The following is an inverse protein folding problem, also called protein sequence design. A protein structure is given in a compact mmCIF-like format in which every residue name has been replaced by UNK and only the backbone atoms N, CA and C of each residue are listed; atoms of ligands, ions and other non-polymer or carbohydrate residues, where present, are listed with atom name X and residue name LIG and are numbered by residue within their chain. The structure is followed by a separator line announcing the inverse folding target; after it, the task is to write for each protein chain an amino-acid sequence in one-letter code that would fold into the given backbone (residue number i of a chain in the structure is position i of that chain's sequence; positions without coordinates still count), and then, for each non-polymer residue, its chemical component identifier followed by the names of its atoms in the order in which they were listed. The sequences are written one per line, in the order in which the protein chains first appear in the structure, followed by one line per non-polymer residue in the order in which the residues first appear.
data_IF_370996195241
#
_entry.id   IF_370996195241
#
_cell.length_a   1.000
_cell.length_b   1.000
_cell.length_c   1.000
_cell.angle_alpha   90.00
_cell.angle_beta   90.00
_cell.angle_gamma   90.00
#
_symmetry.space_group_name_H-M   'P 1'
#
loop_
_entity.id
_entity.type
_entity.pdbx_description
1 polymer ?
#
# COMPACT_ATOMS: atom_id res chain seq x y z
N UNK A 1 -4.11 -5.36 -17.13
CA UNK A 1 -3.12 -4.39 -16.74
C UNK A 1 -2.21 -3.50 -18.36
N UNK A 2 -2.17 -1.99 -17.90
CA UNK A 2 -1.29 -1.66 -18.97
C UNK A 2 -0.23 -1.07 -18.34
N UNK A 3 0.80 -0.25 -18.83
CA UNK A 3 2.18 -0.15 -18.22
C UNK A 3 2.44 0.69 -18.98
N UNK A 4 3.53 1.44 -18.27
CA UNK A 4 4.27 2.43 -18.87
C UNK A 4 5.99 2.89 -18.31
N UNK A 5 6.67 3.18 -18.97
CA UNK A 5 7.75 4.19 -18.57
C UNK A 5 8.11 5.03 -17.81
N UNK A 6 8.56 5.08 -16.73
CA UNK A 6 8.93 6.14 -15.40
C UNK A 6 9.27 7.08 -16.34
N UNK A 7 9.36 8.33 -16.58
CA UNK A 7 10.28 9.10 -17.26
C UNK A 7 11.35 8.19 -18.15
N UNK A 8 12.33 8.61 -17.55
CA UNK A 8 14.26 8.37 -17.72
C UNK A 8 14.44 7.41 -16.83
N UNK A 9 13.71 6.56 -16.42
CA UNK A 9 13.93 5.75 -14.93
C UNK A 9 14.34 4.45 -15.66
N UNK A 10 14.03 3.93 -16.34
CA UNK A 10 14.44 2.50 -16.80
C UNK A 10 12.79 1.44 -16.73
N UNK A 11 12.17 2.00 -15.27
CA UNK A 11 11.59 1.24 -14.54
C UNK A 11 10.12 1.53 -15.43
N UNK A 12 9.34 0.43 -15.59
CA UNK A 12 7.93 0.01 -16.25
C UNK A 12 6.63 -0.14 -15.09
N UNK A 13 5.97 0.76 -15.46
CA UNK A 13 4.83 0.87 -13.58
C UNK A 13 3.77 0.74 -14.49
N UNK A 14 2.70 0.01 -14.01
CA UNK A 14 1.43 0.31 -14.08
C UNK A 14 0.80 1.62 -14.34
N UNK A 15 -0.39 1.30 -15.37
CA UNK A 15 -1.00 2.85 -15.40
C UNK A 15 -1.97 3.45 -14.19
N UNK A 16 -2.11 2.28 -12.97
CA UNK A 16 -2.45 2.60 -11.68
C UNK A 16 -1.38 2.37 -10.78
N UNK A 17 -1.08 2.61 -9.79
CA UNK A 17 -0.65 3.01 -8.96
C UNK A 17 -1.98 2.21 -7.51
N UNK A 18 -1.25 1.86 -6.30
CA UNK A 18 -1.70 1.88 -5.39
C UNK A 18 -1.48 1.91 -4.15
N UNK A 19 -2.31 2.69 -3.71
CA UNK A 19 -2.22 4.31 -2.64
C UNK A 19 -1.95 3.48 -0.99
N UNK A 20 -1.12 3.54 -0.29
CA UNK A 20 -1.43 2.92 1.12
C UNK A 20 -2.24 3.86 2.33
N UNK A 21 -1.99 5.35 1.94
CA UNK A 21 -2.60 6.21 2.67
C UNK A 21 -4.30 6.09 3.59
N UNK A 22 -4.76 5.47 2.80
CA UNK A 22 -6.64 4.65 3.30
C UNK A 22 -6.40 3.32 3.04
N UNK A 23 -5.69 2.32 4.00
CA UNK A 23 -5.93 1.05 4.25
C UNK A 23 -7.04 1.12 5.26
N UNK A 24 -7.85 -0.46 4.86
CA UNK A 24 -8.98 -1.24 5.94
C UNK A 24 -8.35 -0.78 7.27
N UNK A 25 -9.13 -0.28 8.04
CA UNK A 25 -9.31 0.12 9.66
C UNK A 25 -10.09 -0.42 10.69
N UNK A 26 -9.55 -0.98 11.32
CA UNK A 26 -10.69 -1.45 12.35
C UNK A 26 -11.17 0.01 13.31
N UNK A 27 -12.10 0.07 13.45
CA UNK A 27 -12.62 0.95 14.47
C UNK A 27 -12.36 2.56 13.95
N UNK A 28 -12.15 2.36 12.89
CA UNK A 28 -11.94 3.83 11.61
C UNK A 28 -11.71 4.38 10.54
N UNK A 29 -11.61 5.31 10.39
CA UNK A 29 -12.59 5.90 8.89
C UNK A 29 -11.01 5.75 8.09
N UNK A 30 -9.58 5.58 8.63
CA UNK A 30 -8.53 5.90 8.03
C UNK A 30 -7.94 7.48 7.67
N UNK A 31 -8.64 8.61 8.56
CA UNK A 31 -8.50 9.95 8.19
C UNK A 31 -7.25 10.11 8.96
N UNK A 32 -7.00 11.48 8.76
CA UNK A 32 -6.13 12.00 9.96
C UNK A 32 -6.50 12.07 11.03
N UNK A 33 -7.94 12.00 11.95
CA UNK A 33 -7.98 12.08 13.37
C UNK A 33 -7.65 10.99 13.90
N UNK A 34 -7.58 10.06 13.04
CA UNK A 34 -7.44 8.26 13.29
C UNK A 34 -6.19 8.08 14.02
N UNK A 35 -5.16 8.79 13.25
CA UNK A 35 -3.65 8.46 12.77
C UNK A 35 -2.98 7.94 14.40
N UNK A 36 -3.77 8.40 15.95
CA UNK A 36 -2.79 8.63 17.12
C UNK A 36 -3.94 7.99 17.84
N UNK A 37 -5.06 7.53 17.58
CA UNK A 37 -6.02 7.10 18.41
C UNK A 37 -5.86 5.46 18.79
N UNK A 38 -5.41 4.94 19.90
CA UNK A 38 -5.29 3.64 19.68
C UNK A 38 -6.07 2.91 19.83
N UNK A 39 -7.38 2.97 19.81
CA UNK A 39 -8.42 2.04 19.80
C UNK A 39 -8.61 1.77 18.14
N UNK A 40 -8.02 2.68 17.10
CA UNK A 40 -8.37 3.18 15.78
C UNK A 40 -6.62 2.49 15.30
N UNK A 41 -6.76 0.74 14.38
CA UNK A 41 -5.54 0.60 14.15
C UNK A 41 -5.82 0.57 12.48
N UNK A 42 -4.69 -0.19 11.64
CA UNK A 42 -5.05 -0.81 10.41
C UNK A 42 -5.36 -2.00 10.58
N UNK A 43 -6.27 -2.73 9.76
CA UNK A 43 -6.98 -4.17 9.77
C UNK A 43 -5.57 -4.71 8.68
N UNK A 44 -4.70 -5.39 9.55
CA UNK A 44 -3.86 -5.71 8.78
C UNK A 44 -3.82 -6.75 7.83
N UNK A 45 -5.01 -7.88 8.12
CA UNK A 45 -5.12 -9.10 7.18
C UNK A 45 -5.88 -8.44 6.06
N UNK A 46 -6.98 -7.73 5.94
CA UNK A 46 -7.71 -6.82 4.75
C UNK A 46 -6.78 -6.15 3.86
N UNK A 47 -5.91 -5.37 4.59
CA UNK A 47 -4.56 -4.73 4.13
C UNK A 47 -3.71 -5.34 2.95
N UNK A 48 -3.31 -6.43 3.96
CA UNK A 48 -2.40 -7.40 2.70
C UNK A 48 -3.06 -8.35 1.86
N UNK A 49 -4.13 -8.29 2.37
CA UNK A 49 -5.37 -9.35 1.04
C UNK A 49 -5.57 -7.82 -0.56
N UNK A 50 -5.93 -7.10 0.44
CA UNK A 50 -6.30 -6.04 -0.64
C UNK A 50 -5.33 -5.61 -1.39
N UNK A 51 -3.87 -5.59 -0.70
CA UNK A 51 -2.46 -5.63 -1.36
C UNK A 51 -1.81 -6.30 -2.70
N UNK A 52 -2.38 -7.73 -2.39
CA UNK A 52 -2.03 -8.86 -2.74
C UNK A 52 -2.89 -8.82 -4.40
N UNK A 53 -4.55 -8.76 -3.79
CA UNK A 53 -5.44 -8.65 -4.85
C UNK A 53 -5.49 -7.25 -5.85
N UNK A 54 -4.48 -6.40 -5.20
CA UNK A 54 -3.87 -5.38 -6.71
C UNK A 54 -2.75 -5.86 -7.55
N UNK A 55 -1.70 -6.83 -6.83
CA UNK A 55 -0.84 -6.96 -7.45
C UNK A 55 -1.40 -8.51 -8.60
N UNK A 56 -1.79 -9.10 -8.10
CA UNK A 56 -2.85 -10.44 -9.16
C UNK A 56 -3.17 -9.92 -9.83
N UNK A 57 -4.43 -8.49 -9.76
CA UNK A 57 -4.72 -7.86 -10.59
C UNK A 57 -3.58 -7.23 -11.51
N UNK A 58 -2.42 -7.02 -11.65
CA UNK A 58 -1.39 -6.42 -12.90
C UNK A 58 -0.43 -5.11 -11.46
N UNK A 59 -1.33 -4.11 -10.28
CA UNK A 59 -0.24 -3.05 -10.36
C UNK A 59 0.98 -3.68 -9.56
N UNK A 60 1.85 -3.11 -10.09
CA UNK A 60 2.77 -3.08 -9.57
C UNK A 60 3.65 -1.89 -8.84
N UNK A 61 3.07 -0.89 -8.51
CA UNK A 61 3.52 0.66 -8.33
C UNK A 61 2.77 0.49 -6.93
N UNK A 62 3.66 0.70 -5.62
CA UNK A 62 2.72 0.97 -4.59
C UNK A 62 3.38 2.19 -4.13
N UNK A 63 2.54 3.33 -3.55
CA UNK A 63 2.89 4.44 -2.79
C UNK A 63 2.41 4.44 -1.48
N UNK A 64 3.52 4.55 -0.65
CA UNK A 64 3.29 5.02 1.16
C UNK A 64 4.31 5.87 1.12
N UNK A 65 4.20 6.24 2.47
CA UNK A 65 4.62 7.58 3.81
C UNK A 65 5.09 7.16 5.01
N UNK A 66 6.33 7.74 5.29
CA UNK A 66 6.07 7.35 6.82
C UNK A 66 4.91 8.29 7.51
N UNK A 67 4.37 9.40 7.54
CA UNK A 67 3.35 9.77 8.39
C UNK A 67 1.83 8.70 8.01
N UNK A 68 1.72 7.72 7.44
CA UNK A 68 0.50 7.28 7.18
C UNK A 68 0.20 6.16 8.12
N UNK A 69 -1.08 6.30 8.58
CA UNK A 69 -1.27 5.21 9.62
C UNK A 69 -0.59 5.36 10.56
N UNK A 70 -0.12 6.23 11.15
CA UNK A 70 0.90 7.34 12.11
C UNK A 70 2.29 5.63 12.34
N UNK A 71 3.09 6.04 10.91
CA UNK A 71 4.05 5.03 11.13
C UNK A 71 4.01 4.03 10.52
N UNK A 72 2.67 3.19 10.57
CA UNK A 72 2.54 1.63 10.65
C UNK A 72 1.94 1.26 9.26
N UNK A 73 1.97 2.68 7.84
CA UNK A 73 1.79 1.88 6.13
C UNK A 73 3.11 1.43 6.24
N UNK A 74 4.56 1.71 5.97
CA UNK A 74 5.67 0.97 5.66
C UNK A 74 6.01 -0.09 6.01
N UNK A 75 5.88 -0.37 7.35
CA UNK A 75 5.91 -2.19 7.82
C UNK A 75 4.52 -2.78 7.54
N UNK A 76 3.52 -2.36 7.12
CA UNK A 76 2.55 -3.32 6.87
C UNK A 76 3.06 -3.88 5.32
N UNK A 77 3.27 -2.69 4.37
CA UNK A 77 3.64 -2.88 3.01
C UNK A 77 4.86 -3.76 2.95
N UNK A 78 5.93 -3.55 4.05
CA UNK A 78 7.26 -4.30 3.45
C UNK A 78 6.34 -6.33 4.24
N UNK A 79 5.54 -6.41 5.44
CA UNK A 79 5.24 -7.85 5.33
C UNK A 79 4.39 -8.17 4.19
N UNK A 80 3.57 -6.79 3.81
CA UNK A 80 2.24 -7.18 2.28
C UNK A 80 3.20 -8.08 1.24
N UNK A 81 4.33 -7.60 0.72
CA UNK A 81 5.60 -7.75 -0.18
C UNK A 81 6.59 -8.76 -0.01
N UNK A 82 6.19 -9.44 1.06
CA UNK A 82 7.39 -10.21 1.32
C UNK A 82 7.25 -11.49 0.85
N UNK A 83 8.39 -11.71 0.19
CA UNK A 83 8.50 -12.75 -0.68
C UNK A 83 8.20 -12.57 -2.55
N UNK A 84 8.01 -11.10 -2.23
CA UNK A 84 7.80 -11.22 -4.18
C UNK A 84 8.13 -9.35 -4.48
N UNK A 85 9.08 -9.40 -3.11
CA UNK A 85 9.65 -7.65 -3.55
C UNK A 85 10.23 -7.49 -4.94
N UNK A 86 10.83 -8.59 -5.67
CA UNK A 86 11.40 -8.25 -6.70
C UNK A 86 10.19 -8.09 -8.01
N UNK A 87 9.08 -8.01 -7.88
CA UNK A 87 8.09 -7.97 -8.44
C UNK A 87 7.34 -6.81 -8.76
N UNK A 88 7.35 -6.28 -7.65
CA UNK A 88 6.93 -4.66 -7.48
C UNK A 88 7.82 -3.76 -7.05
N UNK A 89 7.13 -2.43 -7.16
CA UNK A 89 8.23 -0.62 -6.97
C UNK A 89 7.27 -0.45 -6.20
#
# INVERSE_FOLDING_TARGET
MLYRKLGKTGLEVSILGFGCMRLPMKNGTGSAADRFDPQKSVDEEKAIQLIHDAKTQGVNYFDTAYPYHGGKSEPLLGKAVQGCRKEVL
#
